data_IF_645919737627
#
_entry.id   IF_645919737627
#
_cell.length_a   1.000
_cell.length_b   1.000
_cell.length_c   1.000
_cell.angle_alpha   90.00
_cell.angle_beta   90.00
_cell.angle_gamma   90.00
#
_symmetry.space_group_name_H-M   'P 1'
#
loop_
_entity.id
_entity.type
_entity.pdbx_description
1 polymer ?
#
# COMPACT_ATOMS: atom_id res chain seq x y z
N UNK A 1 5.64 6.39 -28.03
CA UNK A 1 4.80 7.92 -27.24
C UNK A 1 5.90 8.61 -26.39
N UNK A 2 6.62 10.04 -26.86
CA UNK A 2 7.07 10.67 -25.58
C UNK A 2 6.38 10.49 -24.20
N UNK A 3 7.49 10.25 -23.68
CA UNK A 3 6.92 10.31 -22.28
C UNK A 3 6.33 11.62 -21.97
N UNK A 4 5.00 11.78 -20.44
CA UNK A 4 5.03 12.94 -20.15
C UNK A 4 5.80 13.37 -18.73
N UNK A 5 6.91 14.39 -19.42
CA UNK A 5 8.02 14.63 -18.16
C UNK A 5 7.55 16.16 -17.46
N UNK A 6 6.88 16.89 -17.59
CA UNK A 6 6.04 17.53 -16.45
C UNK A 6 5.16 17.37 -15.52
N UNK A 7 4.86 16.65 -15.02
CA UNK A 7 4.13 16.08 -14.16
C UNK A 7 4.48 16.33 -12.82
N UNK A 8 3.79 17.03 -11.80
CA UNK A 8 3.81 17.28 -10.36
C UNK A 8 2.40 17.29 -9.97
N UNK A 9 2.25 16.34 -8.71
CA UNK A 9 1.30 15.76 -8.54
C UNK A 9 -0.10 16.88 -8.13
N UNK A 10 -1.60 16.88 -8.27
CA UNK A 10 -2.05 17.33 -8.53
C UNK A 10 -2.42 18.28 -7.29
N UNK A 11 -2.21 17.85 -5.87
CA UNK A 11 -2.51 18.39 -4.58
C UNK A 11 -1.48 18.08 -3.64
N UNK A 12 0.03 17.90 -4.04
CA UNK A 12 0.82 17.76 -3.17
C UNK A 12 1.45 19.06 -2.45
N UNK A 13 1.33 19.82 -2.89
CA UNK A 13 1.83 21.68 -2.86
C UNK A 13 0.91 22.10 -1.46
N UNK A 14 1.14 23.65 -1.09
CA UNK A 14 0.35 24.57 -0.32
C UNK A 14 -0.30 23.56 0.50
N UNK A 15 -1.29 24.14 0.81
CA UNK A 15 -2.06 23.82 2.35
C UNK A 15 -2.88 22.50 1.41
N UNK A 16 -2.60 21.78 0.48
CA UNK A 16 -4.14 21.22 -0.03
C UNK A 16 -4.97 21.17 -0.28
N UNK A 17 -5.46 22.10 -0.76
CA UNK A 17 -6.58 22.75 -0.92
C UNK A 17 -7.89 21.76 -1.75
N UNK A 18 -7.30 21.18 -2.91
CA UNK A 18 -8.13 20.46 -3.50
C UNK A 18 -8.89 19.06 -3.36
N UNK A 19 -10.28 19.03 -2.77
CA UNK A 19 -10.53 17.89 -2.87
C UNK A 19 -11.00 17.15 -4.20
N UNK A 20 -11.01 16.06 -4.46
CA UNK A 20 -10.85 15.12 -5.93
C UNK A 20 -11.62 14.01 -5.91
N UNK A 21 -12.66 14.22 -6.60
CA UNK A 21 -13.33 12.70 -6.86
C UNK A 21 -13.07 12.13 -8.27
N UNK A 22 -12.36 11.29 -8.29
CA UNK A 22 -11.56 10.48 -9.74
C UNK A 22 -12.37 9.40 -9.72
N UNK A 23 -12.58 8.92 -10.77
CA UNK A 23 -13.39 7.97 -11.67
C UNK A 23 -12.68 7.18 -12.64
N UNK A 24 -12.17 5.96 -12.43
CA UNK A 24 -11.65 5.93 -13.94
C UNK A 24 -12.42 4.99 -14.86
N UNK A 25 -13.66 4.62 -14.01
CA UNK A 25 -14.63 3.66 -15.00
C UNK A 25 -13.92 2.43 -15.89
N UNK A 26 -13.25 1.74 -14.88
CA UNK A 26 -12.63 0.75 -15.21
C UNK A 26 -11.78 0.95 -16.38
N UNK A 27 -11.03 1.74 -16.82
CA UNK A 27 -9.77 2.31 -17.60
C UNK A 27 -8.59 2.33 -16.90
N UNK A 28 -7.17 2.41 -17.39
CA UNK A 28 -5.89 2.22 -17.26
C UNK A 28 -5.05 3.32 -17.69
N UNK A 29 -4.60 4.05 -16.86
CA UNK A 29 -3.43 4.96 -17.14
C UNK A 29 -1.72 4.32 -17.29
N UNK A 30 -1.22 4.32 -18.45
CA UNK A 30 -0.09 3.85 -18.60
C UNK A 30 0.76 4.57 -18.44
N UNK A 31 2.31 4.11 -18.46
CA UNK A 31 3.40 5.17 -18.37
C UNK A 31 3.64 5.89 -17.41
N UNK A 32 3.09 6.37 -16.25
CA UNK A 32 3.03 7.37 -15.27
C UNK A 32 4.08 7.35 -14.99
N UNK A 33 4.69 8.48 -14.90
CA UNK A 33 5.83 9.00 -14.34
C UNK A 33 5.84 9.63 -13.55
N UNK A 34 6.54 9.99 -12.51
CA UNK A 34 6.33 11.42 -11.63
C UNK A 34 7.62 11.18 -10.30
N UNK A 35 8.75 12.29 -10.67
CA UNK A 35 9.83 12.49 -10.24
C UNK A 35 10.12 13.52 -9.24
N UNK A 36 9.23 14.59 -9.14
CA UNK A 36 9.72 15.91 -9.24
C UNK A 36 8.12 16.48 -8.27
N UNK A 37 8.79 17.65 -7.85
CA UNK A 37 7.17 18.41 -7.02
C UNK A 37 7.46 18.02 -5.17
N UNK A 38 6.01 18.25 -4.71
CA UNK A 38 6.05 17.90 -3.45
C UNK A 38 4.91 16.31 -3.90
N UNK A 39 5.49 15.02 -2.67
CA UNK A 39 4.69 14.17 -2.93
C UNK A 39 4.98 13.62 -4.27
N UNK A 40 5.44 13.08 -4.69
CA UNK A 40 5.50 12.36 -6.05
C UNK A 40 4.60 11.41 -6.50
N UNK A 41 3.94 11.66 -7.03
CA UNK A 41 3.30 10.40 -7.09
C UNK A 41 1.74 11.26 -7.88
N UNK A 42 0.02 10.49 -8.45
CA UNK A 42 -0.48 10.95 -8.95
C UNK A 42 -1.19 11.84 -8.70
N UNK A 43 -1.93 12.24 -7.25
CA UNK A 43 -2.39 13.06 -6.45
C UNK A 43 -1.69 13.69 -5.16
N UNK A 44 -0.41 13.27 -4.81
CA UNK A 44 0.21 14.15 -3.98
C UNK A 44 -0.52 13.83 -2.52
N UNK A 45 -1.61 14.77 -2.08
CA UNK A 45 -2.58 14.11 -1.24
C UNK A 45 -3.93 14.25 -1.74
N UNK A 46 -4.48 12.63 -1.76
CA UNK A 46 -5.72 12.67 -2.16
C UNK A 46 -7.22 13.24 -0.83
N UNK A 47 -7.80 14.01 -1.19
CA UNK A 47 -9.02 14.55 -0.10
C UNK A 47 -9.84 14.37 -0.97
N UNK A 48 -10.84 13.03 -0.84
CA UNK A 48 -12.05 12.75 -1.78
C UNK A 48 -11.79 11.44 -1.87
N UNK A 49 -12.07 11.41 -3.06
CA UNK A 49 -12.20 9.61 -3.58
C UNK A 49 -11.98 9.49 -5.06
N UNK A 50 -10.74 8.05 -5.13
CA UNK A 50 -10.11 7.64 -6.38
C UNK A 50 -10.81 6.14 -6.50
N UNK A 51 -11.33 6.00 -7.71
CA UNK A 51 -11.79 4.55 -7.98
C UNK A 51 -11.47 3.97 -9.43
N UNK A 52 -12.00 3.06 -9.50
CA UNK A 52 -12.10 1.79 -10.83
C UNK A 52 -10.83 2.40 -11.86
N UNK A 53 -9.83 2.31 -11.41
CA UNK A 53 -8.60 2.78 -12.31
C UNK A 53 -7.40 2.16 -11.87
N UNK A 54 -6.83 1.64 -13.03
CA UNK A 54 -5.39 0.85 -13.04
C UNK A 54 -4.07 1.52 -13.62
N UNK A 55 -3.41 2.00 -12.88
CA UNK A 55 -1.74 2.14 -13.00
C UNK A 55 -0.67 1.43 -13.65
N UNK A 56 -0.83 0.97 -14.73
CA UNK A 56 0.09 0.54 -15.90
C UNK A 56 1.15 0.60 -16.05
N UNK A 57 2.82 0.00 -15.35
CA UNK A 57 4.12 0.47 -15.79
C UNK A 57 4.62 1.82 -14.78
N UNK A 58 3.85 2.05 -13.42
CA UNK A 58 4.06 3.14 -13.23
C UNK A 58 5.38 3.70 -12.61
N UNK A 59 6.30 4.79 -12.74
CA UNK A 59 7.47 4.66 -11.99
C UNK A 59 7.59 6.34 -11.11
N UNK A 60 7.52 6.21 -9.44
CA UNK A 60 7.36 7.13 -9.36
C UNK A 60 8.15 7.46 -8.52
N UNK A 61 9.60 8.33 -7.93
CA UNK A 61 10.43 8.23 -6.86
C UNK A 61 10.60 9.37 -5.90
N UNK A 62 10.83 9.31 -4.47
CA UNK A 62 11.55 10.54 -4.36
C UNK A 62 12.58 10.35 -3.33
N UNK A 63 13.10 11.45 -3.09
CA UNK A 63 14.75 10.86 -1.87
C UNK A 63 14.26 11.60 -0.80
N UNK A 64 13.24 12.20 -0.76
CA UNK A 64 13.03 12.93 0.85
C UNK A 64 11.45 12.96 1.62
N UNK A 65 10.54 12.09 0.57
CA UNK A 65 9.18 12.66 1.05
C UNK A 65 8.54 10.93 1.24
N UNK A 66 7.70 10.37 2.03
CA UNK A 66 6.61 9.49 1.56
C UNK A 66 6.02 8.75 0.69
N UNK A 67 5.86 8.41 -0.55
CA UNK A 67 4.95 8.20 -1.65
C UNK A 67 4.22 6.89 -2.08
N UNK A 68 3.18 7.26 -2.69
CA UNK A 68 3.26 5.62 -3.85
C UNK A 68 2.52 6.21 -4.75
N UNK A 69 2.47 4.85 -5.67
CA UNK A 69 1.97 5.84 -7.38
C UNK A 69 0.61 6.66 -7.47
N UNK A 70 -0.26 5.94 -6.23
CA UNK A 70 -2.19 6.44 -6.92
C UNK A 70 -1.88 7.87 -5.91
N UNK A 71 -1.36 8.20 -5.03
CA UNK A 71 -1.06 9.29 -3.66
C UNK A 71 0.54 8.83 -2.67
N UNK A 72 0.95 10.41 -2.51
CA UNK A 72 1.71 10.74 -1.16
C UNK A 72 0.60 10.07 0.19
N UNK A 73 -0.14 11.32 0.26
CA UNK A 73 -1.00 11.08 1.50
C UNK A 73 -2.32 10.94 0.79
N UNK A 74 -3.12 9.93 1.52
CA UNK A 74 -4.45 9.75 1.22
C UNK A 74 -5.16 9.75 2.21
N UNK A 75 -6.37 10.47 2.18
CA UNK A 75 -6.60 11.60 3.50
C UNK A 75 -5.42 12.36 3.85
N UNK A 76 -5.96 14.00 4.96
CA UNK A 76 -5.30 14.43 6.17
C UNK A 76 -5.38 13.89 7.56
N UNK A 77 -4.57 14.02 8.08
CA UNK A 77 -4.61 13.67 9.87
C UNK A 77 -5.25 14.58 10.45
N UNK A 78 -6.03 14.06 11.47
CA UNK A 78 -6.99 14.64 12.72
C UNK A 78 -7.44 15.78 11.90
N UNK A 79 -7.94 16.23 11.30
CA UNK A 79 -8.62 17.33 10.84
C UNK A 79 -10.23 17.61 11.49
N UNK A 80 -10.69 19.15 11.41
CA UNK A 80 -12.22 18.74 12.25
C UNK A 80 -13.68 18.78 10.68
N UNK A 81 -12.94 18.54 9.70
CA UNK A 81 -13.60 18.65 7.86
C UNK A 81 -13.64 17.30 7.43
N UNK A 82 -14.51 16.05 7.52
CA UNK A 82 -14.42 14.76 6.96
C UNK A 82 -14.16 14.99 5.51
N UNK A 83 -14.33 16.48 4.63
CA UNK A 83 -13.80 16.16 3.14
C UNK A 83 -12.55 15.99 3.39
N UNK A 84 -11.43 16.39 4.55
CA UNK A 84 -10.08 15.86 4.11
C UNK A 84 -9.82 14.39 4.15
N UNK A 85 -10.61 13.60 4.48
CA UNK A 85 -10.69 12.33 3.92
C UNK A 85 -10.30 11.48 2.84
N UNK A 86 -9.72 10.33 2.41
CA UNK A 86 -9.10 9.92 1.70
C UNK A 86 -9.48 8.23 1.25
N UNK A 87 -10.24 7.82 0.47
CA UNK A 87 -10.41 6.41 -0.24
C UNK A 87 -9.71 6.42 -1.60
N UNK A 88 -9.13 4.68 -1.86
CA UNK A 88 -8.90 4.55 -2.50
C UNK A 88 -10.06 2.92 -2.88
N UNK A 89 -10.81 3.05 -4.00
CA UNK A 89 -11.33 1.86 -4.12
C UNK A 89 -11.52 0.91 -5.31
N UNK A 90 -11.19 -0.31 -5.67
CA UNK A 90 -11.36 -0.75 -6.60
C UNK A 90 -10.05 -0.44 -8.25
N UNK A 91 -8.81 -0.43 -7.38
CA UNK A 91 -7.82 0.41 -8.26
C UNK A 91 -6.60 -0.40 -7.95
N UNK A 92 -5.71 -0.67 -9.09
CA UNK A 92 -4.47 -1.33 -9.14
C UNK A 92 -3.57 -0.76 -9.52
N UNK A 93 -1.96 -0.83 -8.87
CA UNK A 93 -1.07 -0.36 -9.70
C UNK A 93 0.25 -1.24 -9.99
N UNK A 94 1.06 -1.04 -11.14
CA UNK A 94 2.10 -2.29 -11.38
C UNK A 94 3.42 -0.83 -12.16
N UNK A 95 4.19 -1.39 -12.41
CA UNK A 95 5.54 -0.54 -11.80
C UNK A 95 6.56 -0.29 -10.77
N UNK A 96 7.30 0.58 -10.47
CA UNK A 96 8.17 1.04 -9.53
C UNK A 96 7.38 2.35 -8.42
N UNK A 97 7.95 2.21 -7.23
CA UNK A 97 7.90 3.11 -5.82
C UNK A 97 9.49 3.41 -5.76
N UNK A 98 9.97 4.48 -5.19
CA UNK A 98 11.18 4.66 -4.49
C UNK A 98 10.88 5.40 -3.68
N UNK A 99 10.38 5.62 -2.21
CA UNK A 99 9.99 6.63 -1.30
C UNK A 99 11.20 6.70 -0.40
N UNK A 100 11.13 7.68 0.27
CA UNK A 100 11.89 8.21 1.36
C UNK A 100 11.23 8.17 2.74
N UNK A 101 10.91 7.46 3.70
CA UNK A 101 10.77 7.69 5.29
C UNK A 101 8.94 6.92 5.31
N UNK A 102 8.64 6.77 3.89
CA UNK A 102 7.12 5.96 3.14
C UNK A 102 7.65 5.09 1.71
N UNK A 103 6.97 3.91 2.08
CA UNK A 103 6.92 3.75 -0.10
C UNK A 103 5.71 2.62 0.51
N UNK A 104 4.90 2.73 -0.43
CA UNK A 104 3.69 2.02 -0.56
C UNK A 104 2.87 1.54 -1.95
N UNK A 105 2.75 0.43 -2.14
CA UNK A 105 2.51 0.17 -3.85
C UNK A 105 1.15 1.24 -4.70
N UNK A 106 0.21 1.75 -3.42
CA UNK A 106 -0.79 2.77 -3.51
C UNK A 106 -0.62 3.90 -2.78
N UNK A 107 -0.41 4.13 -1.96
CA UNK A 107 -0.07 5.36 -0.86
C UNK A 107 1.07 5.05 -0.25
N UNK A 108 1.36 5.96 0.06
CA UNK A 108 2.86 6.44 0.79
C UNK A 108 2.39 6.66 2.19
N UNK A 109 1.06 6.86 2.44
CA UNK A 109 0.78 7.23 4.16
C UNK A 109 -0.58 7.20 4.32
N UNK A 110 -1.27 6.16 4.67
CA UNK A 110 -2.55 6.28 5.39
C UNK A 110 -3.28 7.35 6.37
N UNK A 111 -3.99 7.93 6.37
CA UNK A 111 -4.33 8.88 7.73
C UNK A 111 -5.67 8.17 8.19
N UNK A 112 -6.56 8.89 8.96
CA UNK A 112 -7.51 8.09 9.83
C UNK A 112 -9.01 8.85 8.93
N UNK A 113 -9.85 8.47 10.17
CA UNK A 113 -10.95 8.39 10.49
C UNK A 113 -11.59 9.42 11.07
N UNK A 114 -12.48 10.76 10.78
CA UNK A 114 -12.94 11.24 11.53
C UNK A 114 -14.20 12.10 10.74
N UNK A 115 -15.26 12.78 12.18
CA UNK A 115 -16.44 13.63 11.22
C UNK A 115 -17.21 12.83 10.33
N UNK A 116 -17.47 11.65 10.82
CA UNK A 116 -18.78 10.84 10.14
C UNK A 116 -18.01 10.34 8.98
N UNK A 117 -17.10 10.57 8.73
CA UNK A 117 -16.02 10.28 7.03
C UNK A 117 -14.88 9.11 7.74
N UNK A 118 -14.27 8.73 6.86
CA UNK A 118 -13.25 7.61 6.66
C UNK A 118 -12.36 7.40 5.89
N UNK A 119 -11.10 7.08 6.16
CA UNK A 119 -9.71 6.83 5.07
C UNK A 119 -9.61 5.27 4.79
N UNK A 120 -9.67 4.93 3.56
CA UNK A 120 -9.11 3.48 3.59
C UNK A 120 -9.09 2.66 2.09
N UNK A 121 -8.07 1.91 1.78
CA UNK A 121 -7.89 1.26 0.87
C UNK A 121 -8.74 -0.35 0.87
N UNK A 122 -9.15 -0.17 -0.44
CA UNK A 122 -10.70 -1.29 -0.32
C UNK A 122 -10.44 -1.74 -1.40
N UNK A 123 -10.42 -3.20 -1.82
CA UNK A 123 -10.50 -3.92 -3.12
C UNK A 123 -9.61 -3.79 -3.78
N UNK A 124 -8.17 -3.39 -3.73
CA UNK A 124 -7.08 -3.03 -4.31
C UNK A 124 -5.98 -4.09 -4.55
N UNK A 125 -4.98 -4.01 -5.35
CA UNK A 125 -3.73 -4.80 -5.84
C UNK A 125 -2.73 -4.01 -5.99
N UNK A 126 -1.36 -4.40 -5.77
CA UNK A 126 -0.29 -4.04 -6.35
C UNK A 126 0.80 -5.21 -6.61
N UNK A 127 1.64 -4.57 -7.83
CA UNK A 127 2.58 -5.79 -8.49
C UNK A 127 3.61 -4.80 -8.87
N UNK A 128 3.42 -3.44 -7.82
CA UNK A 128 4.75 -2.61 -8.17
C UNK A 128 5.90 -3.21 -6.98
N UNK A 129 6.79 -2.75 -7.47
CA UNK A 129 8.04 -3.04 -7.11
C UNK A 129 8.36 -1.39 -5.82
N UNK A 130 8.48 -2.21 -4.38
CA UNK A 130 8.13 -0.53 -3.65
C UNK A 130 9.71 -1.03 -2.86
N UNK A 131 10.60 0.13 -2.96
CA UNK A 131 11.54 0.69 -1.99
C UNK A 131 11.16 1.54 -1.14
N UNK A 132 12.00 1.47 0.47
CA UNK A 132 11.78 2.63 0.87
C UNK A 132 13.51 2.95 1.28
N UNK A 133 14.07 3.90 0.52
CA UNK A 133 15.29 3.92 0.38
C UNK A 133 15.90 5.19 1.48
N UNK A 134 15.24 5.45 2.67
CA UNK A 134 15.40 6.44 3.90
C UNK A 134 16.20 5.28 4.32
N UNK A 135 17.72 6.53 5.23
CA UNK A 135 18.84 5.84 5.76
C UNK A 135 18.53 5.02 6.99
N UNK A 136 17.68 5.90 7.72
CA UNK A 136 16.63 4.80 8.83
C UNK A 136 15.03 5.53 8.80
N UNK A 137 14.80 4.46 9.60
CA UNK A 137 13.11 4.54 9.69
C UNK A 137 12.24 4.59 8.30
N UNK A 138 12.99 3.93 7.64
CA UNK A 138 11.75 3.40 6.75
C UNK A 138 11.04 2.69 6.88
N UNK A 139 9.95 2.58 5.81
CA UNK A 139 8.15 2.16 5.90
C UNK A 139 7.61 1.98 5.13
N UNK A 140 8.15 0.64 4.58
CA UNK A 140 7.64 -0.36 3.17
C UNK A 140 6.35 -1.04 2.96
N UNK A 141 5.57 -0.76 2.23
CA UNK A 141 4.19 -1.90 2.40
C UNK A 141 3.97 -2.10 1.22
N UNK A 142 3.27 -3.43 0.88
CA UNK A 142 2.80 -3.47 -0.67
C UNK A 142 2.30 -2.47 -1.23
N UNK A 143 1.34 -2.16 -0.43
CA UNK A 143 -0.21 -1.76 -0.27
C UNK A 143 0.26 0.13 0.03
N UNK A 144 0.41 0.21 1.58
CA UNK A 144 0.62 1.15 1.85
C UNK A 144 1.98 1.43 3.01
N UNK A 145 3.18 2.89 2.76
CA UNK A 145 3.84 2.74 3.90
C UNK A 145 3.86 2.64 4.84
N UNK A 146 2.78 3.70 5.33
CA UNK A 146 2.73 4.09 7.09
C UNK A 146 1.32 4.22 7.12
N UNK A 147 1.16 4.63 8.15
CA UNK A 147 -0.37 4.68 8.66
C UNK A 147 -0.38 5.66 10.39
N UNK A 148 -1.33 6.90 9.99
CA UNK A 148 -1.60 7.66 10.83
C UNK A 148 -2.76 8.00 11.10
N UNK A 149 -2.22 8.40 12.56
CA UNK A 149 -4.84 8.84 13.23
C UNK A 149 -4.88 7.41 14.02
N UNK A 150 -5.79 7.82 14.15
CA UNK A 150 -7.15 7.15 15.05
C UNK A 150 -8.18 6.51 14.15
N UNK A 151 -8.24 5.39 13.74
CA UNK A 151 -9.57 5.14 12.83
C UNK A 151 -9.23 4.47 11.19
N UNK A 152 -9.63 4.00 10.36
CA UNK A 152 -9.01 4.15 8.94
C UNK A 152 -8.83 2.87 8.81
N UNK A 153 -9.01 1.97 7.27
CA UNK A 153 -8.78 0.85 7.41
C UNK A 153 -7.77 0.16 5.96
N UNK A 154 -7.54 -0.94 5.58
CA UNK A 154 -7.09 -1.43 4.58
C UNK A 154 -7.98 -2.95 4.15
N UNK A 155 -8.69 -2.80 3.33
CA UNK A 155 -9.64 -4.17 3.09
C UNK A 155 -10.08 -4.83 1.22
N UNK A 156 -9.63 -5.81 1.81
CA UNK A 156 -9.83 -6.85 0.31
C UNK A 156 -8.65 -6.16 -0.39
N UNK A 157 -7.54 -6.09 0.33
CA UNK A 157 -6.14 -5.73 -0.84
C UNK A 157 -4.98 -7.08 -0.64
N UNK A 158 -3.88 -7.40 -1.56
CA UNK A 158 -3.22 -7.92 -1.91
C UNK A 158 -2.17 -7.13 -2.45
N UNK A 159 -0.60 -7.43 -2.39
CA UNK A 159 0.38 -7.37 -2.79
C UNK A 159 1.26 -8.70 -3.26
N UNK A 160 2.11 -8.41 -4.56
CA UNK A 160 3.28 -9.15 -4.87
C UNK A 160 4.31 -9.16 -5.58
N UNK A 161 4.37 -7.64 -6.02
CA UNK A 161 5.39 -7.00 -6.31
C UNK A 161 6.56 -7.05 -5.03
N UNK A 162 7.49 -7.13 -4.90
CA UNK A 162 8.57 -6.72 -4.20
C UNK A 162 8.89 -5.76 -3.46
N UNK A 163 8.91 -6.30 -2.02
CA UNK A 163 8.59 -4.55 -1.12
C UNK A 163 10.17 -5.00 -0.18
N UNK A 164 10.95 -3.68 -0.28
CA UNK A 164 11.88 -3.61 0.39
C UNK A 164 12.18 -2.54 1.17
N UNK A 165 12.97 -2.01 2.62
CA UNK A 165 13.74 -0.86 3.24
C UNK A 165 15.17 -0.83 3.34
N UNK A 166 15.85 -0.24 2.90
CA UNK A 166 17.27 0.34 3.70
C UNK A 166 17.49 -0.05 4.82
N UNK A 167 16.59 0.66 5.87
CA UNK A 167 16.57 0.07 7.19
C UNK A 167 15.01 0.80 7.55
N UNK A 168 14.75 -0.07 8.61
CA UNK A 168 12.93 -0.18 9.07
C UNK A 168 12.15 -0.81 9.10
N UNK A 169 11.08 -0.73 8.55
CA UNK A 169 9.77 -1.51 8.75
C UNK A 169 9.52 -2.24 7.43
N UNK A 170 9.32 -3.39 7.29
CA UNK A 170 8.78 -3.74 5.91
C UNK A 170 7.97 -5.06 6.17
N UNK A 171 6.39 -4.58 5.35
CA UNK A 171 5.24 -5.22 5.40
C UNK A 171 4.99 -5.43 4.24
N UNK A 172 3.84 -6.90 4.18
CA UNK A 172 3.53 -7.16 2.65
C UNK A 172 2.27 -5.86 2.45
N UNK A 173 1.42 -5.94 3.31
CA UNK A 173 0.34 -4.90 3.39
C UNK A 173 0.69 -3.83 3.63
N UNK A 174 1.33 -3.23 4.86
CA UNK A 174 1.56 -2.20 5.84
C UNK A 174 3.04 -1.89 6.39
N UNK A 175 4.05 -1.18 5.77
CA UNK A 175 4.93 -0.44 6.64
C UNK A 175 5.37 -0.34 8.33
N UNK A 176 4.62 0.46 8.69
CA UNK A 176 4.48 1.21 9.81
C UNK A 176 2.84 1.23 10.11
N UNK A 177 2.74 1.03 11.87
CA UNK A 177 1.75 2.43 12.50
C UNK A 177 2.68 2.53 13.57
N UNK A 178 1.95 4.38 13.14
CA UNK A 178 2.66 5.35 14.45
C UNK A 178 1.99 4.77 15.66
N UNK A 179 2.90 5.91 16.86
CA UNK A 179 2.62 5.46 18.21
C UNK A 179 0.96 6.09 18.28
N UNK A 180 0.90 5.59 19.36
CA UNK A 180 -0.75 6.14 19.02
C UNK A 180 -1.89 6.29 18.21
N UNK A 181 -1.43 5.48 17.15
CA UNK A 181 -2.24 5.36 16.04
C UNK A 181 -3.08 3.74 15.89
N UNK A 182 -3.66 3.93 15.18
CA UNK A 182 -4.51 2.22 15.17
C UNK A 182 -5.06 2.54 13.14
N UNK A 183 -4.84 0.77 13.20
CA UNK A 183 -5.75 0.45 11.45
C UNK A 183 -6.35 -1.01 12.03
N UNK A 184 -7.40 -1.16 11.41
CA UNK A 184 -8.16 -2.44 10.75
C UNK A 184 -7.84 -2.54 9.52
N UNK A 185 -7.04 -4.03 9.20
CA UNK A 185 -6.38 -4.84 8.19
C UNK A 185 -7.31 -6.39 8.36
N UNK A 186 -8.43 -6.11 7.32
CA UNK A 186 -9.61 -7.19 6.80
C UNK A 186 -9.27 -7.77 5.60
N UNK A 187 -9.30 -9.18 5.36
CA UNK A 187 -9.60 -9.74 4.44
C UNK A 187 -8.00 -9.23 3.19
N UNK A 188 -6.92 -9.45 3.71
CA UNK A 188 -5.74 -9.26 2.87
C UNK A 188 -4.70 -10.06 2.78
N UNK A 189 -3.99 -10.05 1.80
CA UNK A 189 -3.09 -11.10 0.95
C UNK A 189 -1.74 -10.22 0.78
N UNK A 190 -0.92 -10.95 1.90
CA UNK A 190 0.58 -10.77 1.22
C UNK A 190 1.16 -11.96 0.57
N UNK A 191 1.33 -11.73 -0.79
CA UNK A 191 2.00 -12.36 -2.09
C UNK A 191 3.61 -12.19 -2.42
N UNK A 192 3.99 -10.68 -1.71
CA UNK A 192 5.22 -9.87 -2.12
C UNK A 192 7.09 -11.13 -1.07
N UNK A 193 7.80 -11.17 -1.71
CA UNK A 193 9.20 -11.06 -1.36
C UNK A 193 9.15 -10.04 -0.59
N UNK A 194 9.80 -10.02 0.67
CA UNK A 194 9.87 -8.60 1.66
C UNK A 194 11.54 -8.80 2.14
N UNK A 195 12.31 -7.96 1.75
CA UNK A 195 13.29 -7.49 2.43
C UNK A 195 14.14 -6.32 3.46
N UNK A 196 14.41 -6.46 4.42
CA UNK A 196 15.11 -5.87 5.25
C UNK A 196 16.38 -5.31 5.08
N UNK A 197 17.15 -4.34 4.48
CA UNK A 197 18.64 -4.87 3.85
C UNK A 197 19.81 -4.54 5.25
N UNK A 198 18.87 -3.39 6.33
CA UNK A 198 20.03 -3.34 7.36
C UNK A 198 19.40 -4.55 8.76
N UNK A 199 20.42 -4.90 9.14
CA UNK A 199 20.04 -5.85 10.29
C UNK A 199 19.32 -5.47 11.61
N UNK A 200 18.77 -4.06 11.68
CA UNK A 200 18.27 -3.39 12.37
C UNK A 200 16.35 -3.85 12.03
N UNK A 201 16.34 -3.79 10.43
CA UNK A 201 15.13 -4.38 9.75
C UNK A 201 14.03 -4.92 10.52
N UNK A 202 12.82 -4.71 10.60
CA UNK A 202 11.57 -5.70 11.25
C UNK A 202 10.75 -6.30 10.17
N UNK A 203 10.56 -7.62 9.61
CA UNK A 203 9.84 -7.89 8.35
C UNK A 203 8.95 -8.50 8.60
N UNK A 204 7.76 -7.78 8.49
CA UNK A 204 6.27 -8.89 8.89
C UNK A 204 5.54 -9.45 7.86
N UNK A 205 4.88 -10.43 7.71
CA UNK A 205 4.78 -10.76 6.70
C UNK A 205 3.15 -9.84 6.17
N UNK A 206 2.32 -9.33 7.20
CA UNK A 206 1.22 -8.20 7.06
C UNK A 206 1.89 -7.16 7.12
N UNK A 207 2.02 -6.80 8.95
CA UNK A 207 2.66 -5.72 9.21
C UNK A 207 4.12 -5.80 9.60
N UNK A 208 4.77 -4.56 9.38
CA UNK A 208 6.60 -4.85 9.88
C UNK A 208 6.87 -4.06 10.94
N UNK A 209 5.77 -2.99 11.38
CA UNK A 209 6.15 -2.23 12.78
C UNK A 209 5.32 -1.93 13.46
N UNK A 210 5.03 -2.18 14.38
CA UNK A 210 3.97 -1.76 15.69
C UNK A 210 2.83 -2.17 15.25
N UNK A 211 3.16 -3.67 14.97
CA UNK A 211 1.62 -4.66 14.64
C UNK A 211 0.74 -4.65 15.68
N UNK A 212 0.92 -4.26 17.13
CA UNK A 212 0.25 -4.70 18.28
C UNK A 212 -0.56 -3.61 18.15
N UNK A 213 -0.79 -2.27 17.85
CA UNK A 213 -1.71 -1.21 18.03
C UNK A 213 -2.88 -1.49 16.47
N UNK A 214 -2.70 -2.48 16.05
CA UNK A 214 -3.51 -3.13 15.09
C UNK A 214 -4.67 -3.95 15.43
N UNK A 215 -5.87 -4.06 14.38
CA UNK A 215 -6.97 -4.94 14.96
C UNK A 215 -6.82 -5.83 13.64
N UNK A 216 -6.74 -7.05 13.28
CA UNK A 216 -6.55 -8.26 11.99
C UNK A 216 -7.63 -9.12 11.88
N UNK A 217 -7.93 -8.99 10.61
CA UNK A 217 -9.08 -10.03 10.62
C UNK A 217 -8.77 -10.92 9.22
N UNK A 218 -8.77 -12.23 9.05
CA UNK A 218 -8.75 -12.88 7.63
C UNK A 218 -7.07 -12.04 6.97
N UNK A 219 -6.05 -12.27 7.54
CA UNK A 219 -5.02 -11.68 6.63
C UNK A 219 -4.46 -13.17 6.71
N UNK A 220 -3.84 -13.32 5.41
CA UNK A 220 -3.09 -14.38 4.72
C UNK A 220 -1.80 -13.58 4.55
N UNK A 221 -0.68 -15.21 4.37
CA UNK A 221 0.57 -14.59 3.30
C UNK A 221 0.88 -16.23 2.77
N UNK A 222 1.28 -15.89 1.25
CA UNK A 222 1.66 -16.86 0.60
C UNK A 222 2.90 -17.62 1.43
N UNK A 223 2.62 -18.79 1.26
CA UNK A 223 3.49 -20.00 1.87
C UNK A 223 4.91 -19.82 1.59
N UNK A 224 5.24 -19.42 -0.16
CA UNK A 224 5.82 -19.23 -0.66
C UNK A 224 6.92 -18.02 -0.38
N UNK A 225 6.51 -16.78 -0.04
CA UNK A 225 7.37 -15.73 0.02
C UNK A 225 8.44 -15.94 0.69
N UNK A 226 9.52 -15.00 0.62
CA UNK A 226 11.09 -15.35 1.03
C UNK A 226 11.00 -13.84 1.96
N UNK A 227 10.89 -13.67 3.26
CA UNK A 227 11.49 -12.83 4.20
C UNK A 227 12.87 -12.57 4.27
N UNK A 228 13.15 -11.34 4.01
CA UNK A 228 14.88 -11.53 4.71
C UNK A 228 15.09 -10.04 5.42
N UNK A 229 15.96 -10.45 5.95
CA UNK A 229 16.80 -9.32 6.74
C UNK A 229 18.60 -9.17 6.75
N UNK A 230 19.18 -8.93 6.37
CA UNK A 230 20.90 -8.07 6.17
C UNK A 230 21.10 -9.83 5.63
N UNK A 231 20.47 -10.22 3.84
CA UNK A 231 20.79 -11.14 3.68
C UNK A 231 20.61 -12.32 3.98
N UNK A 232 19.80 -12.51 5.28
CA UNK A 232 19.45 -13.87 5.82
C UNK A 232 17.93 -14.54 5.55
N UNK A 233 17.49 -15.66 5.37
CA UNK A 233 16.24 -15.64 5.43
C UNK A 233 15.66 -15.67 6.42
N UNK A 234 14.73 -15.12 7.50
CA UNK A 234 13.72 -15.69 8.12
C UNK A 234 12.42 -15.93 8.15
N UNK A 235 12.06 -17.09 9.00
CA UNK A 235 11.45 -17.82 9.04
C UNK A 235 10.17 -16.52 9.91
N UNK A 236 8.51 -17.21 9.68
CA UNK A 236 7.28 -16.16 10.18
C UNK A 236 6.26 -17.80 10.80
N UNK A 237 5.99 -17.16 12.37
CA UNK A 237 4.74 -17.88 12.22
C UNK A 237 3.51 -17.70 12.04
N UNK A 238 2.96 -18.69 12.21
CA UNK A 238 1.08 -18.08 11.99
C UNK A 238 0.63 -17.45 13.16
N UNK A 239 0.41 -16.50 12.47
CA UNK A 239 -0.91 -15.64 13.63
C UNK A 239 -1.99 -14.93 13.42
N UNK A 240 -3.44 -14.89 14.33
CA UNK A 240 -4.48 -14.11 13.78
C UNK A 240 -4.48 -12.48 14.45
N UNK A 241 -3.57 -12.11 15.37
CA UNK A 241 -3.01 -10.98 16.28
C UNK A 241 -1.69 -10.70 16.28
N UNK A 242 -1.47 -9.87 16.76
CA UNK A 242 -0.09 -9.32 16.86
C UNK A 242 -0.32 -8.98 18.39
N UNK A 243 1.01 -9.40 18.73
CA UNK A 243 1.40 -9.33 20.43
C UNK A 243 2.93 -8.37 20.30
N UNK A 244 3.03 -8.06 19.41
CA UNK A 244 4.71 -7.33 19.55
C UNK A 244 4.62 -6.59 17.86
N UNK A 245 6.33 -6.50 17.83
CA UNK A 245 6.67 -5.41 16.48
C UNK A 245 5.64 -6.30 14.90
N UNK A 246 6.09 -7.10 14.61
CA UNK A 246 5.44 -7.32 13.04
C UNK A 246 4.15 -7.57 13.44
N UNK A 247 3.37 -8.09 12.26
CA UNK A 247 2.51 -9.45 12.20
C UNK A 247 2.72 -9.91 10.60
N UNK A 248 2.58 -11.46 11.00
CA UNK A 248 2.21 -12.57 9.93
C UNK A 248 1.40 -13.06 9.48
N UNK A 249 0.38 -12.99 9.82
CA UNK A 249 -1.30 -13.48 9.53
C UNK A 249 -1.13 -14.97 9.24
N UNK A 250 -2.01 -15.51 8.66
CA UNK A 250 -1.74 -17.15 8.15
C UNK A 250 -1.57 -17.57 7.16
N UNK A 251 -0.37 -18.60 6.55
CA UNK A 251 0.12 -19.29 5.55
C UNK A 251 -0.74 -19.69 4.61
N UNK A 252 -1.15 -19.71 3.33
CA UNK A 252 -1.81 -20.03 2.60
C UNK A 252 -0.77 -20.54 1.16
N UNK A 253 -1.47 -21.61 0.49
CA UNK A 253 -0.94 -22.09 -0.61
C UNK A 253 -1.81 -21.03 -1.69
N UNK A 254 -0.95 -20.98 -3.24
CA UNK A 254 -1.08 -20.30 -3.90
C UNK A 254 -2.66 -20.57 -4.52
N UNK A 255 -3.15 -22.02 -4.19
CA UNK A 255 -4.18 -22.13 -5.00
C UNK A 255 -5.42 -21.38 -3.56
N UNK A 256 -5.23 -21.88 -2.38
CA UNK A 256 -6.47 -21.23 -1.62
C UNK A 256 -6.02 -19.71 -1.80
N UNK A 257 -5.04 -19.11 -1.54
CA UNK A 257 -5.30 -18.01 -1.83
C UNK A 257 -5.81 -17.38 -3.08
N UNK A 258 -5.80 -17.74 -4.20
CA UNK A 258 -6.46 -17.27 -5.45
C UNK A 258 -8.14 -18.01 -5.43
N UNK A 259 -8.24 -18.46 -4.58
CA UNK A 259 -9.64 -18.76 -4.43
C UNK A 259 -10.31 -17.68 -3.58
N UNK A 260 -9.53 -16.99 -2.06
CA UNK A 260 -9.95 -16.36 -1.16
C UNK A 260 -10.10 -15.02 -1.70
N UNK A 261 -9.45 -14.39 -2.36
CA UNK A 261 -9.10 -13.14 -2.85
C UNK A 261 -10.28 -13.04 -4.33
N UNK A 262 -10.68 -14.34 -5.12
CA UNK A 262 -11.50 -14.30 -5.77
C UNK A 262 -12.95 -13.73 -5.46
N UNK A 263 -13.38 -14.65 -4.04
CA UNK A 263 -14.26 -14.64 -3.06
C UNK A 263 -14.52 -13.07 -2.68
N UNK A 264 -13.56 -12.06 -2.16
CA UNK A 264 -14.00 -11.25 -1.21
C UNK A 264 -15.12 -10.46 -2.44
N UNK A 265 -15.15 -10.31 -3.70
CA UNK A 265 -16.06 -9.58 -4.71
C UNK A 265 -15.62 -10.59 -6.18
N UNK A 266 -16.64 -11.11 -6.22
CA UNK A 266 -16.67 -12.69 -7.67
C UNK A 266 -16.67 -11.62 -8.74
N UNK A 267 -17.54 -10.16 -8.64
CA UNK A 267 -18.04 -9.28 -9.74
C UNK A 267 -17.18 -8.60 -9.89
N UNK A 268 -15.74 -8.34 -9.17
CA UNK A 268 -14.41 -7.59 -9.50
C UNK A 268 -13.77 -8.29 -9.79
N UNK A 269 -13.03 -9.56 -8.73
CA UNK A 269 -11.95 -10.15 -9.31
C UNK A 269 -12.30 -11.45 -10.05
N UNK A 270 -11.15 -11.56 -10.68
CA UNK A 270 -11.06 -12.88 -11.53
C UNK A 270 -9.74 -13.82 -11.43
N UNK A 271 -9.37 -15.05 -11.43
CA UNK A 271 -8.26 -15.48 -12.01
C UNK A 271 -7.42 -15.41 -12.57
N UNK A 272 -5.76 -14.90 -12.47
CA UNK A 272 -4.87 -14.42 -13.48
C UNK A 272 -4.59 -15.50 -14.15
N UNK A 273 -4.55 -15.53 -15.31
CA UNK A 273 -3.30 -16.50 -16.07
C UNK A 273 -2.19 -17.05 -15.91
N UNK A 274 -1.57 -16.03 -15.05
CA UNK A 274 -0.42 -15.82 -14.85
C UNK A 274 -0.34 -16.22 -13.22
N UNK A 275 -1.21 -16.76 -12.79
CA UNK A 275 -1.42 -17.40 -10.75
C UNK A 275 -1.78 -16.48 -10.08
N UNK A 276 -1.74 -14.88 -10.18
CA UNK A 276 -2.28 -14.22 -9.34
C UNK A 276 -3.56 -13.02 -9.88
N UNK A 277 -4.15 -13.50 -8.92
CA UNK A 277 -5.80 -12.70 -8.92
C UNK A 277 -5.99 -11.63 -9.37
N UNK A 278 -6.48 -10.94 -10.91
CA UNK A 278 -6.52 -9.80 -11.31
C UNK A 278 -8.02 -8.97 -11.24
N UNK A 279 -8.04 -7.43 -11.30
CA UNK A 279 -9.80 -7.41 -11.58
C UNK A 279 -10.11 -8.17 -13.14
N UNK A 280 -11.43 -7.66 -13.40
CA UNK A 280 -12.33 -8.59 -14.46
C UNK A 280 -11.73 -7.71 -15.68
N UNK A 281 -12.03 -6.13 -15.49
CA UNK A 281 -11.36 -5.38 -16.02
C UNK A 281 -9.86 -5.25 -16.44
N UNK A 282 -8.84 -5.21 -15.85
CA UNK A 282 -7.57 -5.30 -15.76
C UNK A 282 -7.03 -5.83 -17.47
N UNK A 283 -6.23 -5.26 -18.12
CA UNK A 283 -5.58 -5.55 -19.10
C UNK A 283 -4.93 -6.47 -19.04
N UNK A 284 -4.09 -7.36 -19.96
CA UNK A 284 -3.61 -8.18 -20.07
C UNK A 284 -2.39 -8.17 -20.23
#
# INVERSE_FOLDING_TARGET
MAGIDDWQSLNGSGDFPYEIDFDGDSHVIKNFECSAGDYPSFFGVLCGDCRNVGFVDASVSSTRQGIGIITGYLGLKDKGNGSKTGRIVNCFTTGEVTGSGAAGGIAGVLANSYDGQESYIKNCYSSATVNDQAASGGKAGGIAGRKVGVGGFIENCYAYGAVSATKGGIGGILGQIDKNCDIAIKNCVAWSNLTGTDTSSTVGRIVGVSASLGSYENCYACESIILKVNGGTITASDESSATGTTFHGVAKTVDELGNIIVAWNPNLWKKGMDGYPAFQWAEK
#
